data_IF_867696989971
#
_entry.id   IF_867696989971
#
_cell.length_a   1.000
_cell.length_b   1.000
_cell.length_c   1.000
_cell.angle_alpha   90.00
_cell.angle_beta   90.00
_cell.angle_gamma   90.00
#
_symmetry.space_group_name_H-M   'P 1'
#
loop_
_entity.id
_entity.type
_entity.pdbx_description
1 polymer ?
#
# COMPACT_ATOMS: atom_id res chain seq x y z
N UNK A 1 20.71 -27.14 -29.68
CA UNK A 1 20.09 -27.88 -28.67
C UNK A 1 20.93 -26.75 -27.71
N UNK A 2 19.84 -25.91 -27.37
CA UNK A 2 20.48 -25.10 -25.65
C UNK A 2 19.22 -24.95 -25.41
N UNK A 3 19.35 -25.38 -23.82
CA UNK A 3 18.18 -25.39 -23.10
C UNK A 3 16.83 -24.30 -22.88
N UNK A 4 15.78 -24.32 -23.28
CA UNK A 4 15.10 -23.83 -22.17
C UNK A 4 14.97 -23.21 -21.00
N UNK A 5 15.03 -21.93 -20.80
CA UNK A 5 15.33 -21.07 -19.85
C UNK A 5 14.07 -21.18 -19.08
N UNK A 6 13.35 -22.80 -18.73
CA UNK A 6 12.43 -22.94 -17.21
C UNK A 6 13.06 -21.88 -16.14
N UNK A 7 12.72 -20.79 -16.37
CA UNK A 7 12.75 -19.91 -15.23
C UNK A 7 12.15 -20.77 -13.50
N UNK A 8 12.99 -20.81 -13.03
CA UNK A 8 13.01 -21.56 -11.86
C UNK A 8 11.99 -21.59 -11.04
N UNK A 9 11.03 -22.03 -11.41
CA UNK A 9 9.56 -22.73 -10.96
C UNK A 9 9.76 -23.65 -9.39
N UNK A 10 9.43 -23.12 -8.28
CA UNK A 10 9.12 -23.85 -6.81
C UNK A 10 7.93 -24.00 -6.79
N UNK A 11 7.48 -25.12 -6.68
CA UNK A 11 5.86 -25.56 -6.34
C UNK A 11 6.54 -25.70 -4.91
N UNK A 12 5.93 -24.07 -4.17
CA UNK A 12 6.23 -23.87 -2.59
C UNK A 12 4.98 -23.07 -2.30
N UNK A 13 4.40 -23.73 -1.48
CA UNK A 13 3.15 -23.50 -1.01
C UNK A 13 3.81 -22.55 0.84
N UNK A 14 3.01 -21.14 0.41
CA UNK A 14 3.23 -20.07 1.93
C UNK A 14 1.70 -19.14 1.75
N UNK A 15 1.57 -18.81 3.03
CA UNK A 15 0.96 -18.39 3.77
C UNK A 15 1.26 -17.03 3.40
N UNK A 16 0.26 -15.52 3.22
CA UNK A 16 0.70 -14.52 3.29
C UNK A 16 -0.72 -13.49 3.25
N UNK A 17 -0.11 -12.08 2.94
CA UNK A 17 -1.23 -11.02 2.69
C UNK A 17 -0.75 -10.29 1.76
N UNK A 18 -2.26 -10.11 0.74
CA UNK A 18 -2.44 -9.13 -0.28
C UNK A 18 -3.05 -7.82 0.20
N UNK A 19 -2.19 -6.88 0.14
CA UNK A 19 -3.44 -5.62 0.46
C UNK A 19 -3.93 -5.01 -1.02
N UNK A 20 -5.09 -4.66 -1.38
CA UNK A 20 -5.46 -4.54 -2.64
C UNK A 20 -6.59 -4.23 -2.71
N UNK A 21 -7.29 -2.97 -3.35
CA UNK A 21 -8.46 -2.22 -3.69
C UNK A 21 -8.90 -1.63 -1.73
N UNK A 22 -8.31 -1.44 -0.80
CA UNK A 22 -8.64 -0.87 0.48
C UNK A 22 -8.42 -1.81 1.64
N UNK A 23 -8.37 -3.05 0.88
CA UNK A 23 -8.75 -4.15 2.06
C UNK A 23 -7.21 -5.05 2.34
N UNK A 24 -6.52 -5.85 3.50
CA UNK A 24 -5.74 -6.83 3.56
C UNK A 24 -6.39 -8.48 3.29
N UNK A 25 -6.03 -9.00 2.95
CA UNK A 25 -6.64 -10.21 2.52
C UNK A 25 -5.75 -11.46 2.83
N UNK A 26 -6.01 -12.38 3.03
CA UNK A 26 -5.13 -13.94 3.45
C UNK A 26 -4.79 -14.39 1.57
N UNK A 27 -3.48 -14.77 2.00
CA UNK A 27 -3.45 -15.48 0.81
C UNK A 27 -2.53 -17.17 0.40
N UNK A 28 -2.64 -17.88 -0.33
CA UNK A 28 -2.17 -18.84 -0.18
C UNK A 28 -0.66 -18.57 -1.43
N UNK A 29 0.56 -18.83 -1.23
CA UNK A 29 1.44 -18.40 -2.54
C UNK A 29 1.51 -19.94 -3.28
N UNK A 30 1.87 -20.31 -4.09
CA UNK A 30 1.68 -21.56 -5.01
C UNK A 30 2.93 -21.42 -5.86
N UNK A 31 3.16 -20.96 -6.74
CA UNK A 31 4.38 -21.03 -7.69
C UNK A 31 5.10 -18.93 -7.72
N UNK A 32 6.21 -19.34 -7.16
CA UNK A 32 6.86 -17.74 -7.10
C UNK A 32 8.14 -17.98 -8.22
N UNK A 33 8.03 -16.96 -8.87
CA UNK A 33 9.38 -16.60 -9.75
C UNK A 33 10.01 -16.08 -9.84
N UNK A 34 11.13 -15.38 -10.22
CA UNK A 34 12.07 -14.10 -10.23
C UNK A 34 11.00 -12.87 -10.77
N UNK A 35 10.39 -13.17 -11.23
CA UNK A 35 8.98 -12.02 -11.79
C UNK A 35 7.38 -11.91 -11.18
N UNK A 36 7.53 -12.81 -10.85
CA UNK A 36 5.57 -12.84 -10.52
C UNK A 36 5.79 -13.83 -9.13
N UNK A 37 4.08 -14.23 -9.11
CA UNK A 37 3.75 -15.24 -7.96
C UNK A 37 2.20 -15.32 -8.81
N UNK A 38 2.17 -16.97 -8.87
CA UNK A 38 0.87 -17.21 -8.43
C UNK A 38 -0.12 -17.23 -7.14
N UNK A 39 -1.02 -16.81 -6.74
CA UNK A 39 -1.78 -16.91 -5.41
C UNK A 39 -3.14 -17.16 -5.60
N UNK A 40 -3.26 -18.10 -4.80
CA UNK A 40 -4.99 -17.97 -3.88
C UNK A 40 -5.30 -16.88 -2.92
N UNK A 41 -6.38 -16.06 -3.17
CA UNK A 41 -6.91 -15.20 -2.12
C UNK A 41 -8.23 -16.06 -1.64
N UNK A 42 -8.49 -15.65 0.02
CA UNK A 42 -9.30 -16.12 0.98
C UNK A 42 -10.34 -14.22 0.33
N UNK A 43 -11.35 -14.59 -0.17
CA UNK A 43 -12.17 -13.40 0.30
C UNK A 43 -12.65 -12.77 1.18
N UNK A 44 -12.67 -11.11 1.26
CA UNK A 44 -12.86 -10.28 2.18
C UNK A 44 -14.59 -9.75 2.14
N UNK A 45 -14.06 -8.87 3.13
CA UNK A 45 -15.57 -8.05 3.25
C UNK A 45 -15.75 -7.13 2.05
N UNK A 46 -15.02 -6.67 1.16
CA UNK A 46 -14.96 -5.48 0.26
C UNK A 46 -14.78 -6.14 -1.30
N UNK A 47 -14.10 -7.44 -1.00
CA UNK A 47 -13.57 -8.61 -2.43
C UNK A 47 -13.83 -9.58 -2.03
N UNK A 48 -15.20 -9.63 -1.84
CA UNK A 48 -15.91 -11.21 -1.41
C UNK A 48 -16.32 -12.16 -3.00
N UNK A 49 -15.81 -11.97 -4.17
CA UNK A 49 -16.07 -12.42 -5.66
C UNK A 49 -15.78 -12.00 -6.70
N UNK A 50 -15.43 -12.64 -7.58
CA UNK A 50 -14.77 -12.27 -8.82
C UNK A 50 -15.48 -11.56 -9.32
N UNK A 51 -16.54 -10.79 -9.31
CA UNK A 51 -16.89 -9.73 -10.30
C UNK A 51 -15.91 -8.34 -9.40
N UNK A 52 -16.29 -8.23 -8.02
CA UNK A 52 -15.73 -6.97 -7.35
C UNK A 52 -13.91 -6.92 -7.63
N UNK A 53 -13.57 -8.25 -7.91
CA UNK A 53 -12.11 -8.01 -7.99
C UNK A 53 -11.98 -7.44 -9.84
N UNK A 54 -12.85 -8.05 -10.18
CA UNK A 54 -12.77 -7.74 -12.25
C UNK A 54 -12.92 -6.30 -12.29
N UNK A 55 -13.81 -5.78 -11.62
CA UNK A 55 -14.69 -4.30 -11.54
C UNK A 55 -13.53 -3.47 -10.87
N UNK A 56 -12.32 -3.97 -9.56
CA UNK A 56 -11.67 -3.23 -9.21
C UNK A 56 -9.97 -2.92 -10.13
N UNK A 57 -9.93 -4.44 -10.82
CA UNK A 57 -8.81 -4.18 -11.73
C UNK A 57 -9.12 -3.48 -13.27
N UNK A 58 -10.13 -2.99 -14.04
CA UNK A 58 -10.26 -2.74 -14.39
C UNK A 58 -10.00 -0.70 -13.83
N UNK A 59 -9.86 -0.51 -12.88
CA UNK A 59 -9.75 0.81 -12.32
C UNK A 59 -8.06 0.73 -12.37
N UNK A 60 -7.87 0.12 -10.91
CA UNK A 60 -6.36 -0.34 -10.48
C UNK A 60 -5.80 -1.59 -11.11
N UNK A 61 -4.78 -1.93 -11.07
CA UNK A 61 -4.02 -3.22 -11.34
C UNK A 61 -3.16 -3.03 -9.73
N UNK A 62 -2.72 -2.12 -8.91
CA UNK A 62 -2.08 -2.39 -8.19
C UNK A 62 -1.97 -3.22 -6.55
N UNK A 63 -1.05 -3.70 -6.24
CA UNK A 63 -0.94 -4.40 -5.08
C UNK A 63 0.48 -4.54 -4.06
N UNK A 64 0.07 -4.71 -2.83
CA UNK A 64 1.33 -4.85 -2.15
C UNK A 64 0.85 -6.29 -1.54
N UNK A 65 2.46 -7.29 -1.60
CA UNK A 65 2.40 -8.49 -1.46
C UNK A 65 3.44 -8.53 0.26
N UNK A 66 2.62 -9.51 1.04
CA UNK A 66 3.60 -9.75 1.90
C UNK A 66 3.95 -11.74 1.92
N UNK A 67 4.87 -11.85 1.96
CA UNK A 67 5.20 -13.96 1.93
C UNK A 67 6.18 -13.82 3.08
N UNK A 68 5.86 -14.05 4.57
CA UNK A 68 6.68 -14.13 5.55
C UNK A 68 8.08 -15.18 5.36
N UNK A 69 7.40 -16.79 4.61
CA UNK A 69 8.49 -17.94 4.43
C UNK A 69 9.26 -17.70 3.31
N UNK A 70 9.23 -16.43 2.29
CA UNK A 70 9.96 -15.90 1.24
C UNK A 70 10.51 -14.64 1.79
N UNK A 71 10.01 -14.69 3.16
CA UNK A 71 10.76 -12.48 3.11
C UNK A 71 10.81 -11.85 2.37
N UNK A 72 9.78 -12.28 1.60
CA UNK A 72 9.02 -11.16 0.56
C UNK A 72 7.79 -10.20 0.76
N UNK A 73 8.17 -9.11 0.36
CA UNK A 73 7.60 -8.08 0.66
C UNK A 73 7.79 -6.92 -0.58
N UNK A 74 6.42 -6.48 -1.22
CA UNK A 74 6.62 -4.87 -2.02
C UNK A 74 5.56 -4.85 -2.74
N UNK A 75 5.33 -4.31 -3.87
CA UNK A 75 4.51 -3.74 -5.19
C UNK A 75 4.43 -5.04 -6.06
N UNK A 76 3.22 -4.78 -6.59
CA UNK A 76 3.06 -6.12 -7.59
C UNK A 76 1.92 -5.01 -8.50
N UNK A 77 1.83 -6.04 -9.45
CA UNK A 77 0.78 -6.09 -10.53
C UNK A 77 -0.65 -7.28 -10.37
N UNK A 78 -1.54 -7.00 -10.41
CA UNK A 78 -2.10 -8.03 -10.82
C UNK A 78 -2.57 -8.45 -12.21
N UNK A 79 -1.76 -9.12 -12.76
CA UNK A 79 -2.14 -9.24 -14.20
C UNK A 79 -3.05 -10.02 -14.47
N UNK A 80 -3.92 -10.69 -13.91
CA UNK A 80 -4.88 -11.32 -13.76
C UNK A 80 -5.70 -12.13 -12.53
N UNK A 81 -6.99 -12.09 -12.54
CA UNK A 81 -7.84 -13.25 -11.58
C UNK A 81 -8.89 -14.03 -12.58
N UNK A 82 -9.11 -15.30 -11.84
CA UNK A 82 -10.24 -16.09 -12.20
C UNK A 82 -10.49 -16.61 -11.40
N UNK A 83 -11.71 -17.00 -11.61
CA UNK A 83 -12.69 -18.51 -10.56
C UNK A 83 -11.78 -20.07 -10.66
N UNK A 84 -11.51 -20.71 -9.97
CA UNK A 84 -11.55 -21.89 -10.11
C UNK A 84 -11.99 -23.02 -9.04
N UNK A 85 -12.56 -23.76 -9.01
CA UNK A 85 -13.64 -24.92 -8.13
C UNK A 85 -13.83 -23.97 -6.75
N UNK A 86 -14.30 -22.93 -6.85
CA UNK A 86 -14.48 -21.80 -5.94
C UNK A 86 -12.98 -20.88 -4.98
N UNK A 87 -12.37 -21.39 -5.43
CA UNK A 87 -11.31 -20.52 -5.13
C UNK A 87 -11.02 -19.23 -6.01
N UNK A 88 -10.40 -18.25 -5.43
CA UNK A 88 -10.40 -17.20 -6.27
C UNK A 88 -8.43 -17.17 -6.74
N UNK A 89 -8.43 -17.29 -7.86
CA UNK A 89 -7.02 -17.55 -8.25
C UNK A 89 -6.83 -16.37 -8.80
N UNK A 90 -5.25 -15.55 -8.35
CA UNK A 90 -4.47 -14.29 -9.21
C UNK A 90 -2.79 -14.52 -9.84
N UNK A 91 -2.48 -14.07 -10.96
CA UNK A 91 -1.41 -14.02 -11.25
C UNK A 91 -0.79 -12.42 -10.78
N UNK A 92 0.29 -12.83 -10.16
CA UNK A 92 0.83 -10.91 -10.02
C UNK A 92 2.76 -11.13 -10.62
N UNK A 93 2.56 -9.96 -11.08
CA UNK A 93 3.57 -9.42 -11.51
C UNK A 93 4.57 -8.43 -10.21
N UNK A 94 6.08 -8.83 -10.02
CA UNK A 94 6.64 -7.85 -9.35
C UNK A 94 7.16 -7.06 -9.84
N UNK A 95 6.88 -5.45 -8.83
CA UNK A 95 7.25 -4.23 -9.42
C UNK A 95 8.81 -3.57 -9.14
N UNK A 96 8.52 -3.91 -7.38
CA UNK A 96 9.43 -3.61 -6.35
C UNK A 96 8.99 -4.19 -5.33
N UNK A 97 9.74 -5.58 -5.53
CA UNK A 97 10.02 -6.43 -4.19
C UNK A 97 11.12 -6.70 -3.30
N UNK A 98 11.40 -6.68 -2.39
CA UNK A 98 12.47 -6.70 -1.59
C UNK A 98 12.13 -8.79 -1.13
N UNK A 99 13.84 -9.01 -0.92
CA UNK A 99 13.89 -10.57 0.03
C UNK A 99 14.46 -10.16 1.02
N UNK A 100 13.94 -9.60 1.83
CA UNK A 100 14.49 -9.67 3.37
C UNK A 100 13.07 -8.83 4.49
N UNK A 101 12.28 -9.09 4.19
CA UNK A 101 10.64 -8.65 4.38
C UNK A 101 10.73 -8.43 6.21
N UNK A 102 11.51 -8.91 6.97
CA UNK A 102 11.86 -8.50 8.33
C UNK A 102 11.91 -7.33 8.41
N UNK A 103 12.54 -6.39 7.67
CA UNK A 103 12.60 -5.09 7.73
C UNK A 103 11.44 -3.88 7.30
N UNK A 104 10.46 -4.23 6.75
CA UNK A 104 9.93 -4.25 5.77
C UNK A 104 8.87 -4.15 6.10
N UNK A 105 8.11 -5.09 6.26
CA UNK A 105 6.30 -5.24 6.93
C UNK A 105 6.24 -4.47 8.26
N UNK A 106 7.58 -4.15 8.94
CA UNK A 106 7.30 -3.30 10.58
C UNK A 106 7.33 -2.13 10.06
N UNK A 107 7.07 -1.48 8.66
CA UNK A 107 7.25 -0.02 8.68
C UNK A 107 5.73 0.65 8.00
N UNK A 108 4.85 -0.42 7.56
CA UNK A 108 3.44 -0.18 7.11
C UNK A 108 2.46 -1.19 7.03
N UNK A 109 1.12 -0.42 7.53
CA UNK A 109 0.23 -0.75 8.22
C UNK A 109 -1.44 -0.72 7.55
N UNK A 110 -0.93 -0.41 6.17
CA UNK A 110 -2.16 -0.35 5.31
C UNK A 110 -1.18 0.13 3.94
N UNK A 111 -2.60 0.36 2.84
CA UNK A 111 -2.45 1.50 1.45
C UNK A 111 -1.94 2.31 1.50
N UNK A 112 -1.50 3.06 0.22
CA UNK A 112 -1.23 4.43 0.03
C UNK A 112 -1.89 4.64 -0.98
N UNK A 113 -3.57 4.66 -1.32
CA UNK A 113 -4.19 5.65 -2.16
C UNK A 113 -3.38 6.82 -2.59
N UNK A 114 -3.05 6.66 -3.95
CA UNK A 114 -1.77 8.04 -4.36
C UNK A 114 -3.31 8.59 -5.38
N UNK A 115 -3.33 9.50 -4.59
CA UNK A 115 -4.07 10.73 -5.03
C UNK A 115 -4.51 12.08 -4.39
N UNK A 116 -4.73 12.89 -5.73
CA UNK A 116 -4.09 14.41 -4.89
C UNK A 116 -5.53 14.80 -4.06
N UNK A 117 -5.13 15.45 -3.06
CA UNK A 117 -6.26 16.29 -2.38
C UNK A 117 -5.48 17.51 -1.68
N UNK A 118 -6.20 18.43 -1.20
CA UNK A 118 -6.45 19.57 -0.92
C UNK A 118 -6.44 19.35 0.97
N UNK A 119 -5.59 19.45 1.66
CA UNK A 119 -5.15 19.38 3.24
C UNK A 119 -5.03 20.87 4.08
N UNK A 120 -5.85 21.66 4.51
CA UNK A 120 -5.35 22.25 6.04
C UNK A 120 -5.07 21.67 6.88
N UNK A 121 -3.91 22.22 7.12
CA UNK A 121 -3.02 21.80 8.23
C UNK A 121 -3.18 22.83 9.50
N UNK A 122 -2.99 22.09 11.12
CA UNK A 122 -2.53 22.85 12.08
C UNK A 122 -1.60 21.98 12.89
N UNK A 123 -0.50 23.14 12.99
CA UNK A 123 0.87 22.96 13.63
C UNK A 123 0.51 23.76 14.66
N UNK A 124 0.90 23.33 15.65
CA UNK A 124 1.37 24.52 17.40
C UNK A 124 0.11 25.09 16.68
N UNK A 125 0.21 26.70 16.46
CA UNK A 125 -0.23 27.65 15.86
C UNK A 125 -0.59 28.52 14.73
N UNK A 126 0.36 27.31 13.98
CA UNK A 126 0.22 27.96 12.06
C UNK A 126 -0.64 27.10 11.74
N UNK A 127 -1.25 27.92 10.46
CA UNK A 127 -1.75 26.96 9.67
C UNK A 127 -1.34 27.19 8.26
N UNK A 128 -1.66 25.59 7.55
CA UNK A 128 -0.66 25.07 6.48
C UNK A 128 -2.02 25.24 5.37
N UNK A 129 -1.94 25.53 3.69
CA UNK A 129 -2.41 24.57 3.43
C UNK A 129 -1.07 23.68 2.66
N UNK A 130 -1.59 22.54 2.42
CA UNK A 130 -1.33 21.27 2.09
C UNK A 130 -1.49 20.30 0.85
N UNK A 131 -0.70 20.35 0.17
CA UNK A 131 -1.48 18.93 -0.87
C UNK A 131 -1.11 17.70 -0.54
N UNK A 132 -2.20 16.24 -0.43
CA UNK A 132 -1.87 15.14 0.11
C UNK A 132 -1.52 14.72 -1.30
N UNK A 133 -0.48 13.62 -1.11
CA UNK A 133 0.61 12.71 -2.00
C UNK A 133 0.05 11.17 -2.05
N UNK A 134 -0.50 11.02 -0.93
CA UNK A 134 -0.95 9.69 -0.47
C UNK A 134 -1.82 9.38 0.80
N UNK A 135 -2.53 8.58 0.73
CA UNK A 135 -2.86 8.23 2.06
C UNK A 135 -3.68 6.80 1.96
N UNK A 136 -3.33 6.66 3.53
CA UNK A 136 -3.76 5.56 4.65
C UNK A 136 -4.76 5.54 5.16
N UNK A 137 -5.20 4.60 5.31
CA UNK A 137 -6.22 4.09 7.37
C UNK A 137 -5.78 4.02 8.29
N UNK A 138 -4.19 4.58 8.30
CA UNK A 138 -3.20 5.03 9.39
C UNK A 138 -2.19 6.09 9.26
N UNK A 139 -2.68 6.71 8.36
CA UNK A 139 -1.41 8.07 7.68
C UNK A 139 -1.93 8.23 6.56
N UNK A 140 -0.55 9.77 6.11
CA UNK A 140 -0.67 10.69 5.18
C UNK A 140 0.59 10.67 4.34
N UNK A 141 1.04 10.93 3.12
CA UNK A 141 2.20 11.70 2.90
C UNK A 141 1.48 12.86 2.24
N UNK A 142 2.15 14.27 2.93
CA UNK A 142 1.94 15.67 2.77
C UNK A 142 3.34 16.48 2.05
N UNK A 143 2.54 17.56 1.02
CA UNK A 143 3.34 18.33 1.03
C UNK A 143 3.27 19.97 0.68
N UNK A 144 4.32 20.90 1.36
CA UNK A 144 3.84 22.48 1.49
C UNK A 144 4.54 22.87 0.61
N UNK A 145 3.91 23.96 -0.19
CA UNK A 145 4.84 25.01 -0.89
C UNK A 145 5.37 25.72 -0.12
N UNK A 146 6.67 25.76 0.48
CA UNK A 146 7.32 26.50 1.12
C UNK A 146 8.18 25.53 2.07
N UNK A 147 9.00 26.65 2.58
CA UNK A 147 10.14 25.56 4.10
C UNK A 147 8.72 26.22 5.03
N UNK A 148 8.21 24.91 5.75
CA UNK A 148 7.25 25.02 6.79
C UNK A 148 8.56 24.61 7.83
N UNK A 149 7.97 24.84 9.28
CA UNK A 149 9.39 24.56 10.05
C UNK A 149 8.80 23.14 10.87
N UNK A 150 8.05 22.61 9.64
CA UNK A 150 8.11 20.69 10.78
C UNK A 150 8.97 20.19 11.26
N UNK A 151 8.28 19.93 12.12
CA UNK A 151 8.90 19.08 13.47
C UNK A 151 8.59 17.88 13.33
N UNK A 152 9.68 16.45 12.92
CA UNK A 152 9.07 15.38 13.59
C UNK A 152 8.79 15.32 15.55
N UNK A 153 7.57 14.36 15.15
CA UNK A 153 7.01 14.34 16.48
C UNK A 153 6.17 15.60 16.64
N UNK A 154 5.67 16.30 15.99
CA UNK A 154 5.22 17.49 16.00
C UNK A 154 3.40 16.79 16.13
N UNK A 155 2.47 17.06 16.71
CA UNK A 155 1.07 16.91 16.90
C UNK A 155 0.35 17.94 15.87
N UNK A 156 -0.39 17.21 15.04
CA UNK A 156 -1.11 17.67 13.56
C UNK A 156 -2.25 17.48 13.23
N UNK A 157 -2.99 18.52 13.60
CA UNK A 157 -4.56 18.60 12.96
C UNK A 157 -4.87 18.55 11.70
N UNK A 158 -5.67 17.58 11.22
CA UNK A 158 -5.89 17.49 9.82
C UNK A 158 -7.41 17.72 9.21
N UNK A 159 -7.42 18.65 8.11
CA UNK A 159 -8.74 18.79 7.82
C UNK A 159 -9.04 18.93 6.45
N UNK A 160 -9.45 17.47 5.88
CA UNK A 160 -9.73 17.55 4.64
C UNK A 160 -10.89 17.86 4.09
N UNK A 161 -11.69 19.04 3.43
CA UNK A 161 -12.99 19.70 3.48
C UNK A 161 -13.34 18.67 2.35
N UNK A 162 -13.21 18.55 1.19
CA UNK A 162 -13.48 17.71 -0.09
C UNK A 162 -14.10 16.54 0.22
N UNK A 163 -13.37 15.93 1.37
CA UNK A 163 -13.55 14.12 2.17
C UNK A 163 -14.79 14.26 3.26
N UNK A 164 -15.01 15.56 3.88
CA UNK A 164 -15.58 15.91 5.21
C UNK A 164 -14.83 15.35 6.30
N UNK A 165 -13.16 15.04 6.05
CA UNK A 165 -12.65 14.16 6.98
C UNK A 165 -11.75 15.43 8.46
N UNK A 166 -11.60 14.92 9.45
CA UNK A 166 -10.89 16.02 10.01
C UNK A 166 -10.34 14.95 10.95
N UNK A 167 -8.78 14.85 11.37
CA UNK A 167 -7.85 13.89 12.01
C UNK A 167 -7.00 14.39 12.84
N UNK A 168 -6.87 13.96 13.75
CA UNK A 168 -5.35 14.07 14.99
C UNK A 168 -4.33 13.33 14.80
N UNK A 169 -2.80 13.75 14.03
CA UNK A 169 -1.57 13.08 13.89
C UNK A 169 -1.01 13.64 14.35
N UNK A 170 0.53 12.75 14.10
CA UNK A 170 1.99 13.01 14.57
C UNK A 170 2.60 13.18 13.09
N UNK A 171 3.71 14.10 12.87
CA UNK A 171 4.73 14.19 12.31
C UNK A 171 5.71 13.00 12.74
N UNK A 172 6.06 12.01 11.33
CA UNK A 172 6.83 11.08 11.34
C UNK A 172 7.89 11.01 10.96
N UNK A 173 8.25 11.63 9.99
CA UNK A 173 9.71 12.19 9.13
C UNK A 173 9.09 13.29 8.19
N UNK A 174 10.08 13.91 7.79
CA UNK A 174 10.41 15.61 7.57
C UNK A 174 11.21 15.18 6.17
N UNK A 175 11.63 15.62 4.84
CA UNK A 175 12.09 16.11 3.95
C UNK A 175 11.71 17.41 3.47
N UNK A 176 13.00 18.56 3.36
CA UNK A 176 12.77 19.79 3.03
C UNK A 176 14.02 19.87 2.36
N UNK A 177 13.31 20.70 0.92
CA UNK A 177 14.25 21.60 0.58
C UNK A 177 14.25 22.76 0.20
N UNK A 178 14.72 23.72 0.02
CA UNK A 178 14.38 25.46 -0.76
C UNK A 178 13.00 25.91 -1.08
N UNK A 179 12.61 24.72 -1.78
CA UNK A 179 11.35 24.55 -2.49
C UNK A 179 9.85 24.17 -2.12
N UNK A 180 10.00 23.32 -1.35
CA UNK A 180 9.39 22.58 -0.63
C UNK A 180 9.70 21.62 0.42
N UNK A 181 7.94 21.56 1.26
CA UNK A 181 8.15 20.61 2.38
C UNK A 181 7.40 19.12 2.26
N UNK A 182 8.08 17.96 2.29
CA UNK A 182 7.52 16.68 2.45
C UNK A 182 7.43 16.09 3.64
N UNK A 183 6.31 15.26 4.48
CA UNK A 183 6.40 14.94 5.73
C UNK A 183 5.15 14.20 5.74
N UNK A 184 5.39 12.57 6.48
CA UNK A 184 4.60 11.86 6.59
C UNK A 184 3.98 12.38 8.55
N UNK A 185 2.72 11.89 7.71
CA UNK A 185 1.76 12.17 9.31
C UNK A 185 1.07 10.53 9.44
N UNK A 186 1.42 10.16 10.74
CA UNK A 186 0.41 9.30 11.44
C UNK A 186 -0.67 9.76 11.86
N UNK A 187 -1.54 9.06 11.52
CA UNK A 187 -2.71 9.14 12.18
C UNK A 187 -2.89 8.77 13.64
N UNK A 188 -3.75 8.96 14.79
CA UNK A 188 -3.84 8.99 16.28
C UNK A 188 -5.57 8.16 16.05
N UNK A 189 -5.59 7.17 15.61
CA UNK A 189 -7.01 6.42 15.74
C UNK A 189 -7.49 5.76 17.48
N UNK A 190 -8.26 6.64 17.34
CA UNK A 190 -9.21 6.69 18.95
C UNK A 190 -9.82 5.52 18.77
N UNK A 191 -9.28 3.87 19.18
CA UNK A 191 -10.29 2.57 19.29
C UNK A 191 -11.19 3.09 20.29
#
# INVERSE_FOLDING_TARGET
MFQDRKEYRKNFSAEGFLYVGGEVLKLGCYDVSLKGAMIEVEPGELLSGIAEFESLLAEDRRAEIFVEALSLAGEVDIVWVKRERQRIMMGLEFRDVVHNAQKLWRRRRGYRKTESFEVDLFIDKDRYSAEGINRSTEGMCLRVQAPASVKIGAPVKLQVNQLGFSALGKVVWVEANDLACRFGVQLVIVK
#
